data_IF_328826192537
#
_entry.id   IF_328826192537
#
_cell.length_a   1.000
_cell.length_b   1.000
_cell.length_c   1.000
_cell.angle_alpha   90.00
_cell.angle_beta   90.00
_cell.angle_gamma   90.00
#
_symmetry.space_group_name_H-M   'P 1'
#
loop_
_entity.id
_entity.type
_entity.pdbx_description
1 polymer ?
#
# COMPACT_ATOMS: atom_id res chain seq x y z
N UNK A 1 -18.14 10.74 -11.69
CA UNK A 1 -17.33 10.88 -12.53
C UNK A 1 -17.55 11.59 -13.98
N UNK A 2 -19.07 11.21 -14.01
CA UNK A 2 -19.10 11.80 -15.84
C UNK A 2 -19.40 13.56 -16.19
N UNK A 3 -19.65 13.95 -14.72
CA UNK A 3 -20.56 15.03 -15.25
C UNK A 3 -19.09 16.59 -14.96
N UNK A 4 -17.82 15.39 -14.39
CA UNK A 4 -17.36 16.62 -14.29
C UNK A 4 -16.04 16.60 -15.70
N UNK A 5 -15.08 18.12 -15.92
CA UNK A 5 -14.07 17.73 -16.89
C UNK A 5 -12.99 16.97 -16.97
N UNK A 6 -13.32 16.08 -18.06
CA UNK A 6 -12.81 14.84 -17.79
C UNK A 6 -11.11 14.86 -18.19
N UNK A 7 -10.70 16.28 -18.66
CA UNK A 7 -9.22 16.75 -18.69
C UNK A 7 -8.97 16.50 -17.48
N UNK A 8 -9.46 18.00 -16.08
CA UNK A 8 -9.10 17.73 -14.88
C UNK A 8 -9.47 16.45 -13.93
N UNK A 9 -10.17 15.40 -14.22
CA UNK A 9 -10.01 14.23 -13.66
C UNK A 9 -9.33 13.16 -14.13
N UNK A 10 -8.73 13.23 -15.47
CA UNK A 10 -7.76 12.23 -15.92
C UNK A 10 -5.81 12.95 -15.25
N UNK A 11 -6.30 14.21 -15.22
CA UNK A 11 -4.88 14.88 -14.95
C UNK A 11 -4.71 14.30 -13.08
N UNK A 12 -5.67 14.48 -12.49
CA UNK A 12 -5.94 14.64 -11.19
C UNK A 12 -5.66 12.63 -10.89
N UNK A 13 -6.21 11.62 -11.36
CA UNK A 13 -5.83 10.35 -11.43
C UNK A 13 -5.12 10.02 -11.96
N UNK A 14 -4.31 10.36 -12.95
CA UNK A 14 -2.80 9.84 -12.86
C UNK A 14 -2.17 10.25 -12.35
N UNK A 15 -2.29 11.86 -11.67
CA UNK A 15 -1.10 12.59 -10.28
C UNK A 15 -1.23 11.36 -9.26
N UNK A 16 -2.10 10.76 -9.28
CA UNK A 16 -2.71 10.12 -7.54
C UNK A 16 -2.17 8.08 -7.99
N UNK A 17 -2.39 7.44 -9.42
CA UNK A 17 -1.66 6.65 -9.78
C UNK A 17 -0.14 6.80 -10.26
N UNK A 18 0.31 8.25 -10.36
CA UNK A 18 1.87 8.34 -10.51
C UNK A 18 2.69 8.08 -9.08
N UNK A 19 1.82 8.80 -7.48
CA UNK A 19 1.94 8.64 -6.75
C UNK A 19 1.97 7.42 -5.60
N UNK A 20 1.16 6.73 -6.42
CA UNK A 20 1.01 5.19 -5.68
C UNK A 20 1.89 4.40 -5.88
N UNK A 21 2.30 4.81 -7.59
CA UNK A 21 3.49 3.60 -8.39
C UNK A 21 5.02 3.98 -7.67
N UNK A 22 4.84 5.22 -7.68
CA UNK A 22 6.34 5.31 -7.01
C UNK A 22 6.29 5.39 -5.69
N UNK A 23 5.79 5.40 -4.51
CA UNK A 23 5.82 5.34 -3.42
C UNK A 23 6.09 3.17 -3.16
N UNK A 24 4.78 2.96 -3.84
CA UNK A 24 5.11 1.39 -4.02
C UNK A 24 6.72 0.92 -4.23
N UNK A 25 7.17 1.36 -5.54
CA UNK A 25 8.38 1.29 -6.19
C UNK A 25 8.10 0.06 -7.33
N UNK A 26 8.81 0.16 -8.03
CA UNK A 26 8.63 -1.19 -9.27
C UNK A 26 9.64 -2.05 -9.76
N UNK A 27 9.39 -3.69 -9.37
CA UNK A 27 10.40 -4.70 -9.91
C UNK A 27 11.03 -4.22 -11.48
N UNK A 28 11.62 -3.92 -11.77
CA UNK A 28 12.40 -3.11 -13.67
C UNK A 28 12.34 -4.67 -14.61
N UNK A 29 12.53 -5.72 -13.95
CA UNK A 29 12.03 -6.94 -14.69
C UNK A 29 10.85 -7.68 -14.98
N UNK A 30 9.65 -7.80 -14.03
CA UNK A 30 9.00 -8.38 -14.05
C UNK A 30 7.94 -6.86 -14.40
N UNK A 31 7.67 -5.58 -14.12
CA UNK A 31 7.13 -4.57 -13.84
C UNK A 31 6.65 -4.53 -15.79
N UNK A 32 5.01 -4.20 -16.13
CA UNK A 32 4.52 -3.99 -17.52
C UNK A 32 4.84 -2.51 -17.97
N UNK A 33 4.74 -2.69 -19.31
CA UNK A 33 5.21 -0.97 -19.81
C UNK A 33 3.81 0.00 -19.21
N UNK A 34 3.17 -0.55 -18.54
CA UNK A 34 1.56 0.70 -18.12
C UNK A 34 1.91 0.84 -16.96
N UNK A 35 2.63 0.04 -16.00
CA UNK A 35 3.14 0.37 -14.98
C UNK A 35 4.08 1.36 -14.80
N UNK A 36 5.33 1.27 -15.85
CA UNK A 36 6.97 1.67 -15.90
C UNK A 36 6.55 3.37 -16.43
N UNK A 37 5.52 3.51 -17.10
CA UNK A 37 5.12 4.76 -17.60
C UNK A 37 4.65 5.85 -16.51
N UNK A 38 4.11 5.10 -15.08
CA UNK A 38 3.88 6.05 -14.30
C UNK A 38 5.07 6.39 -12.77
N UNK A 39 6.64 5.78 -13.66
CA UNK A 39 7.79 5.82 -12.93
C UNK A 39 8.28 7.39 -13.13
N UNK A 40 8.11 7.91 -11.47
CA UNK A 40 9.19 9.39 -12.17
C UNK A 40 10.53 9.93 -13.10
N UNK A 41 10.51 10.41 -14.20
CA UNK A 41 11.29 10.39 -15.12
C UNK A 41 11.02 9.81 -16.18
N UNK A 42 9.97 8.53 -15.76
CA UNK A 42 9.97 7.94 -17.47
C UNK A 42 8.45 8.34 -18.04
N UNK A 43 8.43 8.10 -19.36
CA UNK A 43 7.21 8.19 -20.26
C UNK A 43 6.92 6.90 -21.10
N UNK A 44 5.78 6.62 -21.44
CA UNK A 44 5.32 5.50 -22.22
C UNK A 44 6.28 5.08 -23.62
N UNK A 45 7.05 6.00 -23.71
CA UNK A 45 8.45 5.92 -24.96
C UNK A 45 9.14 4.74 -24.48
N UNK A 46 9.85 5.84 -23.13
CA UNK A 46 10.64 5.36 -22.08
C UNK A 46 10.45 3.32 -21.62
N UNK A 47 9.04 3.30 -21.53
CA UNK A 47 8.87 2.44 -20.93
C UNK A 47 8.55 1.13 -21.74
N UNK A 48 8.30 1.68 -23.10
CA UNK A 48 8.43 0.68 -24.08
C UNK A 48 10.09 0.39 -24.54
N UNK A 49 10.90 0.97 -24.25
CA UNK A 49 12.15 1.09 -24.77
C UNK A 49 12.55 -0.29 -23.23
N UNK A 50 12.41 -0.42 -22.24
CA UNK A 50 12.83 -0.93 -21.17
C UNK A 50 12.90 -2.21 -21.54
N UNK A 51 11.28 -2.69 -21.83
CA UNK A 51 10.82 -3.85 -21.68
C UNK A 51 11.39 -4.52 -23.08
N UNK A 52 11.15 -3.60 -23.86
CA UNK A 52 12.59 -4.38 -25.31
C UNK A 52 13.56 -4.79 -24.85
N UNK A 53 14.42 -3.70 -24.13
CA UNK A 53 15.52 -4.07 -23.52
C UNK A 53 15.54 -5.21 -23.08
N UNK A 54 14.99 -5.72 -22.18
CA UNK A 54 14.44 -6.80 -21.13
C UNK A 54 14.56 -8.32 -22.12
N UNK A 55 13.70 -7.93 -23.45
CA UNK A 55 13.43 -8.76 -24.22
C UNK A 55 14.86 -9.13 -25.17
N UNK A 56 15.61 -8.50 -25.61
CA UNK A 56 16.71 -8.74 -26.19
C UNK A 56 17.86 -8.68 -25.73
N UNK A 57 18.47 -7.84 -24.87
CA UNK A 57 19.56 -8.09 -24.05
C UNK A 57 19.48 -9.19 -22.97
N UNK A 58 18.48 -9.28 -22.07
CA UNK A 58 17.72 -10.27 -20.97
C UNK A 58 17.90 -9.05 -19.93
N UNK A 59 17.39 -9.79 -18.19
CA UNK A 59 17.08 -9.57 -17.35
C UNK A 59 18.25 -8.37 -16.69
N UNK A 60 17.86 -7.05 -16.48
CA UNK A 60 18.79 -5.97 -15.79
C UNK A 60 19.52 -6.41 -14.48
N UNK A 61 20.30 -6.31 -14.32
CA UNK A 61 21.29 -6.78 -13.29
C UNK A 61 21.87 -5.56 -12.35
N UNK A 62 21.96 -4.35 -12.98
CA UNK A 62 22.65 -3.44 -12.12
C UNK A 62 21.00 -2.35 -12.55
N UNK A 63 21.03 -1.18 -11.56
CA UNK A 63 20.56 -0.35 -12.09
C UNK A 63 21.34 0.96 -13.13
N UNK A 64 22.40 0.86 -13.02
CA UNK A 64 22.97 1.43 -14.33
C UNK A 64 22.98 0.98 -15.74
N UNK A 65 22.39 -0.31 -15.58
CA UNK A 65 21.91 -0.47 -17.13
C UNK A 65 20.94 0.22 -17.53
N UNK A 66 20.15 0.74 -16.88
CA UNK A 66 18.89 2.00 -17.55
C UNK A 66 19.67 3.02 -18.21
N UNK A 67 20.56 3.22 -18.10
CA UNK A 67 21.35 4.54 -18.86
C UNK A 67 22.26 3.91 -20.82
N UNK A 68 21.87 2.25 -20.76
CA UNK A 68 21.95 1.31 -21.71
C UNK A 68 20.37 1.61 -22.73
N UNK A 69 19.25 2.22 -22.34
CA UNK A 69 18.12 2.05 -22.54
C UNK A 69 18.17 3.23 -23.38
N UNK A 70 17.38 3.26 -24.89
CA UNK A 70 17.22 4.26 -25.17
C UNK A 70 16.59 5.29 -24.90
N UNK A 71 16.82 6.42 -24.82
CA UNK A 71 15.78 7.76 -24.09
C UNK A 71 16.19 7.69 -22.92
N UNK A 72 16.65 7.03 -22.36
CA UNK A 72 16.46 7.24 -20.91
C UNK A 72 18.21 7.85 -20.49
N UNK A 73 18.19 9.11 -20.38
CA UNK A 73 19.37 9.79 -19.94
C UNK A 73 19.80 9.80 -18.98
N UNK A 74 20.83 10.91 -18.29
CA UNK A 74 21.52 10.47 -17.30
C UNK A 74 20.31 11.28 -15.71
N UNK A 75 19.73 13.02 -16.69
CA UNK A 75 18.48 13.18 -15.84
C UNK A 75 16.88 12.17 -15.10
N UNK A 76 16.51 11.43 -16.36
CA UNK A 76 15.74 10.24 -16.70
C UNK A 76 16.32 9.45 -15.61
N UNK A 77 17.47 8.79 -15.55
CA UNK A 77 17.76 7.96 -14.91
C UNK A 77 17.89 8.32 -13.34
N UNK A 78 18.65 9.33 -12.69
CA UNK A 78 18.56 9.82 -11.29
C UNK A 78 16.96 10.07 -10.72
N UNK A 79 16.18 10.80 -11.48
CA UNK A 79 14.63 10.56 -11.37
C UNK A 79 13.92 9.22 -11.06
N UNK A 80 14.27 8.07 -11.93
CA UNK A 80 14.11 7.14 -12.12
C UNK A 80 14.66 5.94 -10.77
N UNK A 81 15.68 5.99 -11.02
CA UNK A 81 16.77 4.68 -10.01
C UNK A 81 16.10 4.66 -8.63
N UNK A 82 15.62 5.46 -7.86
CA UNK A 82 15.52 5.06 -6.75
C UNK A 82 13.70 4.49 -6.45
N UNK A 83 13.15 4.34 -8.11
CA UNK A 83 11.80 3.74 -7.66
C UNK A 83 11.93 2.45 -8.51
N UNK A 84 12.84 2.19 -8.88
CA UNK A 84 12.96 1.06 -9.57
C UNK A 84 13.88 -0.07 -9.20
N UNK A 85 13.50 -1.45 -8.82
CA UNK A 85 13.91 -2.07 -8.05
C UNK A 85 14.68 -3.48 -8.95
N UNK A 86 15.79 -4.33 -8.45
CA UNK A 86 16.27 -5.09 -8.80
C UNK A 86 16.23 -6.02 -8.04
N UNK A 87 15.40 -7.11 -8.10
CA UNK A 87 15.43 -8.16 -7.21
C UNK A 87 16.70 -9.54 -7.88
N UNK A 88 17.68 -10.06 -6.27
CA UNK A 88 18.47 -10.83 -7.65
C UNK A 88 19.72 -10.52 -8.81
N UNK A 89 19.43 -9.27 -8.57
CA UNK A 89 20.68 -7.91 -9.65
C UNK A 89 22.12 -8.43 -8.58
N UNK A 90 22.99 -8.22 -9.54
CA UNK A 90 24.74 -8.34 -8.88
C UNK A 90 24.91 -7.21 -7.66
N UNK A 91 24.10 -6.28 -7.86
CA UNK A 91 24.10 -5.11 -6.68
C UNK A 91 23.25 -5.34 -5.50
N UNK A 92 23.29 -5.86 -4.52
CA UNK A 92 22.04 -6.54 -3.42
C UNK A 92 21.00 -4.93 -2.82
N UNK A 93 22.14 -3.61 -3.12
CA UNK A 93 21.08 -2.01 -2.55
C UNK A 93 19.94 -1.96 -3.54
N UNK A 94 20.28 -2.69 -5.00
CA UNK A 94 19.62 -2.04 -6.15
C UNK A 94 18.09 -2.90 -5.86
N UNK A 95 17.66 -3.92 -4.66
CA UNK A 95 16.34 -4.14 -4.16
C UNK A 95 15.90 -3.12 -3.08
N UNK A 96 16.12 -2.36 -2.83
CA UNK A 96 16.28 -1.34 -1.64
C UNK A 96 15.54 -0.01 -2.84
N UNK A 97 15.00 1.01 -1.79
CA UNK A 97 14.95 2.12 -2.31
C UNK A 97 15.54 3.32 -1.88
N UNK A 98 16.96 2.71 -1.71
CA UNK A 98 17.97 3.72 -1.61
C UNK A 98 18.84 4.12 -3.08
N UNK A 99 18.37 5.49 -3.33
CA UNK A 99 18.54 5.89 -4.82
C UNK A 99 20.64 5.80 -4.73
N UNK A 100 20.84 5.21 -6.06
CA UNK A 100 22.14 5.25 -6.11
C UNK A 100 23.37 6.36 -5.48
N UNK A 101 22.85 7.53 -5.60
CA UNK A 101 23.34 8.49 -4.84
C UNK A 101 24.06 7.70 -3.38
N UNK A 102 23.22 7.61 -3.03
CA UNK A 102 23.46 7.37 -1.78
C UNK A 102 23.89 5.98 -1.11
N UNK A 103 24.85 5.40 -2.51
CA UNK A 103 25.23 3.71 -2.05
C UNK A 103 26.30 4.39 -1.30
N UNK A 104 27.18 5.60 -1.15
CA UNK A 104 28.45 5.37 -0.71
C UNK A 104 27.71 5.32 1.14
N UNK A 105 26.49 6.06 1.40
CA UNK A 105 26.39 6.41 3.01
C UNK A 105 25.56 5.39 2.93
N UNK A 106 25.05 4.13 2.58
CA UNK A 106 24.41 2.69 2.73
C UNK A 106 25.87 1.59 3.28
N UNK A 107 26.71 1.78 2.33
CA UNK A 107 27.89 0.74 2.59
C UNK A 107 28.68 1.70 4.05
N UNK A 108 28.85 2.58 4.05
CA UNK A 108 29.64 3.21 5.26
C UNK A 108 28.16 3.07 6.45
N UNK A 109 27.17 3.08 6.27
CA UNK A 109 26.53 2.25 7.83
C UNK A 109 26.47 0.97 7.52
N UNK A 110 26.49 0.38 6.57
CA UNK A 110 26.87 -1.50 7.02
C UNK A 110 28.24 -1.82 7.24
N UNK A 111 29.16 -0.90 6.80
CA UNK A 111 30.87 -1.00 7.51
C UNK A 111 30.59 -0.82 9.31
N UNK A 112 30.28 0.06 9.29
CA UNK A 112 29.93 0.64 10.36
C UNK A 112 29.09 -0.42 11.46
N UNK A 113 28.26 -1.32 11.42
CA UNK A 113 27.70 -2.09 12.14
C UNK A 113 28.12 -3.37 11.58
N UNK A 114 29.63 -3.71 11.07
CA UNK A 114 30.30 -4.82 10.49
C UNK A 114 29.66 -6.08 9.85
N UNK A 115 28.64 -5.09 8.72
CA UNK A 115 28.25 -6.05 7.79
C UNK A 115 28.47 -5.45 6.19
N UNK A 116 27.98 -5.77 5.36
CA UNK A 116 28.13 -5.76 3.49
C UNK A 116 27.29 -6.05 3.51
N UNK A 117 27.07 -5.34 2.13
CA UNK A 117 25.77 -5.28 1.02
C UNK A 117 25.00 -6.83 1.09
N UNK A 118 26.41 -8.20 1.12
CA UNK A 118 25.36 -9.59 0.84
C UNK A 118 24.52 -9.72 1.92
N UNK A 119 24.74 -8.95 2.74
CA UNK A 119 23.98 -9.59 3.93
C UNK A 119 22.32 -8.97 4.02
N UNK A 120 22.06 -8.06 3.12
CA UNK A 120 20.95 -7.73 3.12
C UNK A 120 19.33 -8.86 3.09
N UNK A 121 20.72 -9.82 1.53
CA UNK A 121 19.44 -10.60 1.40
C UNK A 121 20.06 -12.16 2.35
N UNK A 122 21.27 -12.44 3.19
CA UNK A 122 21.23 -13.49 3.73
C UNK A 122 20.46 -13.40 5.19
N UNK A 123 21.04 -12.17 5.92
CA UNK A 123 20.91 -12.14 7.30
C UNK A 123 20.34 -10.63 7.85
N UNK A 124 18.56 -10.84 7.12
CA UNK A 124 17.81 -9.76 7.55
C UNK A 124 17.03 -9.85 8.81
N UNK A 125 17.22 -10.98 9.42
CA UNK A 125 17.40 -10.70 11.24
C UNK A 125 18.31 -9.89 12.26
N UNK A 126 19.18 -10.42 11.69
CA UNK A 126 20.58 -9.19 12.56
C UNK A 126 21.10 -8.56 12.09
N UNK A 127 20.64 -8.30 10.37
CA UNK A 127 20.53 -6.79 9.92
C UNK A 127 19.94 -5.76 10.87
N UNK A 128 18.45 -6.34 11.07
CA UNK A 128 17.63 -5.32 11.63
C UNK A 128 17.77 -5.21 13.19
N UNK A 129 18.56 -6.07 13.86
CA UNK A 129 18.75 -6.00 15.06
C UNK A 129 20.28 -5.04 15.21
N UNK A 130 20.95 -5.00 14.28
CA UNK A 130 22.22 -3.94 14.33
C UNK A 130 21.99 -2.66 14.14
N UNK A 131 21.06 -2.70 12.85
CA UNK A 131 20.15 -1.07 12.57
C UNK A 131 19.33 -0.65 14.17
N UNK A 132 18.67 -1.19 14.87
CA UNK A 132 17.76 -1.13 15.86
C UNK A 132 18.77 -0.33 17.08
N UNK A 133 20.27 -0.49 17.12
CA UNK A 133 20.99 0.11 18.03
C UNK A 133 22.25 1.22 17.51
N UNK A 134 21.91 1.18 16.29
CA UNK A 134 22.63 2.40 15.22
C UNK A 134 22.54 3.29 15.70
N UNK A 135 23.57 4.12 16.17
CA UNK A 135 23.29 5.85 16.12
C UNK A 135 23.09 6.31 15.41
N UNK A 136 22.15 7.09 14.84
CA UNK A 136 22.61 7.93 13.12
C UNK A 136 23.08 9.03 13.66
N UNK A 137 23.24 9.98 14.77
CA UNK A 137 23.50 10.84 15.32
C UNK A 137 25.20 10.62 15.38
N UNK A 138 25.66 10.25 15.88
CA UNK A 138 26.85 9.86 16.23
C UNK A 138 27.53 9.72 14.84
N UNK A 139 26.96 8.77 14.20
CA UNK A 139 27.63 8.63 12.61
C UNK A 139 27.42 9.79 11.68
N UNK A 140 26.77 10.90 11.71
CA UNK A 140 26.74 12.04 10.95
C UNK A 140 27.47 12.68 11.02
N UNK A 141 28.07 12.88 12.86
CA UNK A 141 28.87 13.54 13.39
C UNK A 141 30.37 13.26 13.14
N UNK A 142 30.41 12.04 12.73
CA UNK A 142 31.80 11.35 12.52
C UNK A 142 31.81 11.83 10.85
N UNK A 143 31.27 11.29 10.18
CA UNK A 143 30.92 11.23 8.65
C UNK A 143 30.67 12.24 7.77
N UNK A 144 29.91 13.76 8.46
CA UNK A 144 29.28 15.09 7.43
C UNK A 144 27.86 14.56 6.80
N UNK A 145 27.63 13.27 6.98
CA UNK A 145 26.81 13.28 6.12
C UNK A 145 25.23 13.66 6.50
N UNK A 146 24.16 14.11 5.53
CA UNK A 146 23.32 14.29 5.71
C UNK A 146 22.19 13.81 6.93
N UNK A 147 21.88 13.68 8.05
CA UNK A 147 20.73 13.27 9.36
C UNK A 147 19.50 12.67 8.39
N UNK A 148 19.04 13.38 6.99
CA UNK A 148 17.94 13.58 6.68
C UNK A 148 18.14 11.86 6.15
N UNK A 149 19.34 12.16 5.15
CA UNK A 149 19.36 10.84 4.21
C UNK A 149 19.90 9.88 4.92
N UNK A 150 20.87 9.80 5.99
CA UNK A 150 21.43 8.93 6.86
C UNK A 150 20.12 8.08 7.64
N UNK A 151 19.37 8.75 7.96
CA UNK A 151 18.14 8.51 8.45
C UNK A 151 17.05 7.61 7.10
N UNK A 152 17.16 7.88 6.12
CA UNK A 152 16.47 7.31 5.14
C UNK A 152 16.75 6.33 4.69
N UNK A 153 18.37 6.18 4.64
CA UNK A 153 19.22 4.87 4.22
C UNK A 153 19.09 4.10 5.36
N UNK A 154 19.14 4.21 6.63
CA UNK A 154 18.94 3.25 7.86
C UNK A 154 17.72 2.60 7.44
N UNK A 155 16.56 3.45 7.20
CA UNK A 155 15.13 2.63 7.30
C UNK A 155 15.03 1.66 5.91
N UNK A 156 15.23 2.22 4.84
CA UNK A 156 15.46 1.54 3.87
C UNK A 156 16.27 0.02 3.76
N UNK A 157 17.26 -0.06 4.90
CA UNK A 157 18.23 -1.45 5.12
C UNK A 157 17.43 -2.00 5.85
N UNK A 158 16.94 -1.31 7.23
CA UNK A 158 15.69 -2.17 7.72
C UNK A 158 14.60 -2.90 7.36
N UNK A 159 14.46 -2.08 6.32
CA UNK A 159 13.26 -3.32 5.33
C UNK A 159 13.63 -3.13 3.75
N UNK A 160 14.38 -4.32 3.06
CA UNK A 160 15.20 -4.65 2.06
C UNK A 160 14.24 -5.55 1.27
N UNK A 161 13.35 -4.94 0.57
CA UNK A 161 12.70 -5.42 -0.50
C UNK A 161 11.19 -5.49 0.17
N UNK A 162 10.74 -4.85 1.06
CA UNK A 162 9.47 -4.54 1.88
C UNK A 162 8.56 -3.89 0.32
N UNK A 163 7.35 -4.75 0.33
CA UNK A 163 6.28 -3.55 -0.29
C UNK A 163 5.46 -2.56 0.31
N UNK A 164 5.50 -1.51 0.55
CA UNK A 164 4.56 -0.53 1.26
C UNK A 164 3.22 -1.02 1.62
N UNK A 165 3.12 -1.69 0.99
CA UNK A 165 1.60 -2.75 0.98
C UNK A 165 1.51 -3.31 2.36
N UNK A 166 2.58 -4.06 2.42
CA UNK A 166 2.53 -5.62 3.27
C UNK A 166 2.05 -4.58 4.59
N UNK A 167 2.49 -3.48 5.11
CA UNK A 167 1.86 -3.08 6.15
C UNK A 167 0.81 -2.09 6.13
N UNK A 168 0.11 -2.15 5.26
CA UNK A 168 -0.97 -2.31 5.13
C UNK A 168 -2.30 -2.93 5.38
N UNK A 169 -3.44 -2.28 6.52
CA UNK A 169 -4.03 -3.43 7.11
C UNK A 169 -4.65 -4.35 6.29
N UNK A 170 -4.22 -5.49 6.18
CA UNK A 170 -5.31 -6.64 5.33
C UNK A 170 -6.36 -6.19 4.95
N UNK A 171 -6.96 -6.40 3.20
CA UNK A 171 -8.26 -6.96 3.89
C UNK A 171 -8.94 -7.74 4.11
N UNK A 172 -10.00 -7.25 5.28
CA UNK A 172 -10.89 -7.72 5.89
C UNK A 172 -11.73 -8.79 4.85
N UNK A 173 -10.77 -9.92 4.31
CA UNK A 173 -11.55 -11.14 3.34
C UNK A 173 -12.34 -11.74 3.94
N UNK A 174 -13.62 -11.19 3.57
CA UNK A 174 -14.92 -11.84 3.92
C UNK A 174 -14.90 -13.29 3.45
N UNK A 175 -13.73 -14.03 4.39
CA UNK A 175 -13.63 -15.70 4.05
C UNK A 175 -14.75 -16.19 4.02
N UNK A 176 -16.00 -15.84 4.94
CA UNK A 176 -17.30 -16.76 4.82
C UNK A 176 -17.83 -15.30 4.05
N UNK A 177 -18.38 -16.19 2.66
CA UNK A 177 -20.18 -15.97 1.87
C UNK A 177 -20.88 -16.27 3.19
N UNK A 178 -21.29 -15.63 3.88
CA UNK A 178 -22.09 -16.74 5.36
C UNK A 178 -23.21 -16.25 4.38
N UNK A 179 -24.06 -17.41 3.97
CA UNK A 179 -25.25 -17.64 3.76
C UNK A 179 -26.74 -16.92 4.51
N UNK A 180 -27.66 -16.64 4.33
CA UNK A 180 -28.51 -16.27 4.71
C UNK A 180 -29.19 -17.03 5.78
N UNK A 181 -28.99 -18.78 5.11
CA UNK A 181 -28.99 -19.81 6.21
C UNK A 181 -27.78 -20.06 7.59
N UNK A 182 -26.79 -19.28 7.47
CA UNK A 182 -25.96 -19.65 8.26
C UNK A 182 -25.98 -18.41 9.52
N UNK A 183 -26.85 -17.47 9.45
CA UNK A 183 -27.63 -16.56 9.95
C UNK A 183 -27.83 -16.94 11.62
N UNK A 184 -27.94 -16.55 12.42
CA UNK A 184 -28.29 -17.26 13.77
C UNK A 184 -28.48 -16.35 14.27
N UNK A 185 -29.92 -15.83 15.02
CA UNK A 185 -30.26 -14.35 15.74
C UNK A 185 -29.15 -14.41 16.89
N UNK A 186 -28.81 -13.53 17.39
CA UNK A 186 -27.80 -13.40 18.32
C UNK A 186 -26.28 -12.80 17.89
N UNK A 187 -26.28 -13.51 16.81
CA UNK A 187 -24.82 -13.22 16.39
C UNK A 187 -24.66 -11.63 15.84
N UNK A 188 -23.61 -11.31 16.46
CA UNK A 188 -22.90 -9.88 16.20
C UNK A 188 -21.66 -10.17 14.87
N UNK A 189 -21.74 -8.90 14.01
CA UNK A 189 -21.32 -8.87 12.63
C UNK A 189 -21.12 -7.49 12.34
N UNK A 190 -20.09 -7.24 11.54
CA UNK A 190 -19.30 -5.84 11.53
C UNK A 190 -19.93 -5.92 9.74
N UNK A 191 -20.67 -4.47 9.31
CA UNK A 191 -20.92 -4.52 8.21
C UNK A 191 -21.38 -2.85 7.98
N UNK A 192 -21.33 -2.89 6.47
CA UNK A 192 -21.16 -1.21 6.40
C UNK A 192 -22.73 -0.56 6.02
N UNK A 193 -23.01 0.84 6.54
CA UNK A 193 -23.86 1.28 5.77
C UNK A 193 -24.09 1.37 4.29
N UNK A 194 -25.22 0.67 3.82
CA UNK A 194 -25.32 0.82 2.26
C UNK A 194 -26.25 2.35 2.08
N UNK A 195 -27.13 2.39 2.98
CA UNK A 195 -27.98 3.60 3.21
C UNK A 195 -28.44 3.72 4.16
N UNK A 196 -29.35 5.02 4.58
CA UNK A 196 -29.74 5.59 5.69
C UNK A 196 -31.22 6.58 5.34
N UNK A 197 -31.98 5.87 5.91
CA UNK A 197 -33.77 6.85 6.08
C UNK A 197 -34.00 7.04 7.22
N UNK A 198 -35.43 7.92 6.79
CA UNK A 198 -36.14 8.14 8.47
C UNK A 198 -36.42 7.36 9.22
N UNK A 199 -36.42 6.37 9.22
CA UNK A 199 -37.12 4.66 9.75
C UNK A 199 -35.85 3.91 10.33
N UNK A 200 -34.82 4.26 9.91
CA UNK A 200 -33.82 3.11 10.01
C UNK A 200 -32.44 3.15 8.64
N UNK A 201 -31.66 2.28 9.35
CA UNK A 201 -30.31 2.15 8.45
C UNK A 201 -30.07 0.56 7.62
N UNK A 202 -30.14 0.77 6.49
CA UNK A 202 -29.75 -0.53 5.66
C UNK A 202 -27.91 -0.78 5.91
N UNK A 203 -27.75 -2.10 6.18
CA UNK A 203 -26.55 -2.24 6.90
C UNK A 203 -26.16 -3.69 5.65
N UNK A 204 -25.05 -3.96 5.01
CA UNK A 204 -24.16 -4.96 4.17
C UNK A 204 -23.79 -5.63 5.08
N UNK A 205 -24.24 -6.70 5.62
CA UNK A 205 -23.37 -7.43 7.11
C UNK A 205 -22.76 -9.09 6.13
N UNK A 206 -22.40 -8.99 4.80
CA UNK A 206 -21.84 -9.69 3.71
C UNK A 206 -22.77 -11.05 3.48
N UNK A 207 -24.13 -10.77 3.34
CA UNK A 207 -25.04 -11.88 2.67
C UNK A 207 -25.50 -11.11 1.91
N UNK A 208 -26.02 -11.95 0.89
CA UNK A 208 -26.46 -11.11 -0.57
C UNK A 208 -27.80 -10.22 -0.29
N UNK A 209 -28.40 -9.91 0.82
CA UNK A 209 -29.57 -9.14 1.60
C UNK A 209 -28.95 -8.61 2.45
N UNK A 210 -29.42 -7.16 1.97
CA UNK A 210 -28.94 -5.85 3.39
C UNK A 210 -29.75 -6.29 4.47
N UNK A 211 -29.30 -6.06 5.93
CA UNK A 211 -29.95 -5.65 6.87
C UNK A 211 -30.33 -4.81 7.56
N UNK A 212 -31.93 -4.48 8.03
CA UNK A 212 -32.00 -3.30 8.41
C UNK A 212 -32.15 -2.60 10.44
N UNK A 213 -31.72 -2.17 10.27
CA UNK A 213 -31.42 -1.73 11.74
C UNK A 213 -32.82 -0.44 12.00
N UNK A 214 -33.55 -0.40 12.77
CA UNK A 214 -34.94 0.39 13.04
C UNK A 214 -34.58 1.38 14.03
N UNK A 215 -34.93 2.56 13.60
CA UNK A 215 -34.31 4.16 14.15
C UNK A 215 -34.55 3.93 16.11
N UNK A 216 -35.24 2.58 16.13
CA UNK A 216 -35.41 1.66 18.42
C UNK A 216 -34.05 1.27 18.59
N UNK A 217 -33.88 0.58 17.41
CA UNK A 217 -32.57 0.02 17.69
C UNK A 217 -30.88 0.54 17.12
N UNK A 218 -31.34 1.42 17.13
CA UNK A 218 -29.44 2.42 17.20
C UNK A 218 -29.00 3.02 18.72
N UNK A 219 -29.89 3.06 19.95
CA UNK A 219 -30.12 3.82 20.87
C UNK A 219 -31.06 4.66 21.42
N UNK A 220 -31.52 4.40 22.61
CA UNK A 220 -32.55 5.28 23.57
C UNK A 220 -32.88 6.93 23.15
N UNK A 221 -32.03 6.88 22.63
CA UNK A 221 -32.58 8.51 22.34
C UNK A 221 -32.35 9.52 20.69
N UNK A 222 -32.61 8.91 20.01
CA UNK A 222 -32.40 9.30 18.38
C UNK A 222 -33.53 10.04 17.93
N UNK A 223 -33.22 11.13 17.36
CA UNK A 223 -34.32 11.88 16.70
C UNK A 223 -33.83 11.61 15.23
N UNK A 224 -32.73 11.50 14.85
CA UNK A 224 -32.32 11.30 13.57
C UNK A 224 -31.41 10.17 13.67
N UNK A 225 -31.62 9.33 12.06
CA UNK A 225 -30.33 8.50 12.16
C UNK A 225 -29.32 9.15 11.33
N UNK A 226 -29.54 9.88 10.73
CA UNK A 226 -28.29 10.39 9.82
C UNK A 226 -27.27 10.95 10.48
N UNK A 227 -27.69 11.60 12.01
CA UNK A 227 -26.80 11.93 12.95
C UNK A 227 -25.66 11.12 13.58
N UNK A 228 -25.54 9.66 13.36
CA UNK A 228 -25.06 8.79 13.75
C UNK A 228 -24.25 7.70 12.92
N UNK A 229 -25.23 7.33 11.80
CA UNK A 229 -24.96 6.44 10.47
C UNK A 229 -24.59 7.70 9.19
N UNK A 230 -23.31 7.42 8.72
CA UNK A 230 -22.92 7.74 7.64
C UNK A 230 -22.82 6.33 6.55
N UNK A 231 -23.25 6.83 4.80
CA UNK A 231 -23.28 6.00 3.74
C UNK A 231 -22.10 5.96 4.53
N UNK A 232 -21.24 4.33 3.67
CA UNK A 232 -19.81 4.03 4.35
C UNK A 232 -19.17 3.75 5.03
N UNK A 233 -20.26 3.79 6.08
CA UNK A 233 -19.27 3.84 7.56
C UNK A 233 -19.25 1.97 8.01
N UNK A 234 -18.26 1.73 8.72
CA UNK A 234 -18.35 0.25 9.17
C UNK A 234 -18.76 0.40 10.85
N UNK A 235 -19.93 -0.67 10.96
CA UNK A 235 -20.39 -0.57 11.71
C UNK A 235 -20.69 -2.15 12.80
N UNK A 236 -20.94 -2.34 14.14
CA UNK A 236 -20.75 -3.25 14.51
C UNK A 236 -22.56 -3.71 14.49
N UNK A 237 -23.13 -4.93 14.33
CA UNK A 237 -24.37 -5.02 14.45
C UNK A 237 -24.56 -6.27 14.98
N UNK A 238 -25.46 -6.57 15.59
CA UNK A 238 -26.27 -7.75 16.48
C UNK A 238 -27.77 -8.21 15.38
N UNK A 239 -27.84 -9.48 15.22
CA UNK A 239 -28.68 -10.01 14.07
C UNK A 239 -29.65 -10.28 15.03
N UNK A 240 -30.84 -9.90 15.49
CA UNK A 240 -31.76 -9.94 15.61
C UNK A 240 -33.10 -10.95 15.50
N UNK A 241 -33.42 -10.91 14.08
CA UNK A 241 -34.13 -12.09 13.71
C UNK A 241 -33.61 -12.20 12.20
N UNK A 242 -34.01 -13.22 11.65
CA UNK A 242 -33.62 -13.86 10.14
C UNK A 242 -34.89 -14.06 9.63
N UNK A 243 -35.76 -13.39 8.57
CA UNK A 243 -36.56 -14.20 7.57
C UNK A 243 -36.16 -14.73 6.28
N UNK A 244 -36.57 -15.81 6.20
CA UNK A 244 -35.55 -16.73 5.00
C UNK A 244 -36.81 -16.57 3.78
N UNK A 245 -38.23 -16.50 4.73
CA UNK A 245 -39.26 -16.53 3.58
C UNK A 245 -39.53 -15.19 2.86
N UNK A 246 -39.26 -13.95 3.57
CA UNK A 246 -39.66 -13.02 2.99
C UNK A 246 -37.77 -12.02 2.76
N UNK A 247 -37.00 -13.18 3.04
CA UNK A 247 -35.05 -12.61 2.77
C UNK A 247 -35.25 -11.05 3.25
N UNK A 248 -35.59 -11.25 4.88
CA UNK A 248 -35.17 -9.84 5.67
C UNK A 248 -34.62 -9.82 6.88
N UNK A 249 -33.56 -9.42 6.94
CA UNK A 249 -32.35 -9.59 8.29
C UNK A 249 -32.84 -8.96 9.37
N UNK A 250 -33.28 -8.31 10.42
CA UNK A 250 -33.38 -7.42 11.45
C UNK A 250 -32.29 -7.01 12.36
N UNK A 251 -31.56 -6.00 12.30
CA UNK A 251 -29.94 -6.10 13.04
C UNK A 251 -30.74 -4.79 14.30
N UNK A 252 -29.82 -4.85 15.29
CA UNK A 252 -29.66 -3.72 16.46
C UNK A 252 -27.74 -3.28 16.10
N UNK A 253 -28.22 -2.27 16.19
CA UNK A 253 -26.67 -1.57 16.81
C UNK A 253 -25.98 -1.28 17.96
N UNK A 254 -24.61 -2.41 17.98
CA UNK A 254 -24.22 -2.29 18.97
C UNK A 254 -23.16 -1.19 19.07
N UNK A 255 -24.00 -0.38 19.69
CA UNK A 255 -22.70 0.56 19.85
C UNK A 255 -22.21 0.51 21.32
N UNK A 256 -20.40 0.88 20.75
CA UNK A 256 -19.31 0.78 21.89
C UNK A 256 -19.77 1.51 22.70
N UNK A 257 -20.25 1.40 23.94
CA UNK A 257 -19.66 2.49 25.02
C UNK A 257 -18.16 2.47 25.27
N UNK A 258 -17.51 3.25 24.80
CA UNK A 258 -16.71 4.21 25.25
C UNK A 258 -16.38 5.82 24.99
#
# INVERSE_FOLDING_TARGET
>A
QHDVNKTKLKKALDREVESAVNFAGVNLNTASKHLLKYISGLNEKSAENIVKYREEKGLFKKREELLKVRGIGSKAFEQAAGFCRILGGDNPLDSTTIHPESYQIAIAVLENIGMNPTDLVKCKEELRDRLRNFNIQDFCEETDYNLITVRDVVEALKKPGLDPRDELPKPLLRDDVLTMEQLQPGMTLEGTVRNVVDFGAFVDIGVKQDGLIHRSKMGRKIRDPLEILSVGQIVKVKVLSVDLERSRIALELVSNEN
#
